data_IF_368584589848
#
_entry.id   IF_368584589848
#
_cell.length_a   1.000
_cell.length_b   1.000
_cell.length_c   1.000
_cell.angle_alpha   90.00
_cell.angle_beta   90.00
_cell.angle_gamma   90.00
#
_symmetry.space_group_name_H-M   'P 1'
#
loop_
_entity.id
_entity.type
_entity.pdbx_description
1 polymer ?
#
# COMPACT_ATOMS: atom_id res chain seq x y z
N UNK A 1 -3.72 9.03 -13.38
CA UNK A 1 -2.16 7.84 -13.33
C UNK A 1 -1.36 8.33 -12.20
N UNK A 2 -1.23 7.55 -11.40
CA UNK A 2 -0.05 7.26 -10.60
C UNK A 2 1.61 7.29 -11.09
N UNK A 3 2.24 7.84 -10.66
CA UNK A 3 3.64 7.70 -11.03
C UNK A 3 4.23 7.24 -9.74
N UNK A 4 5.01 5.97 -9.41
CA UNK A 4 5.77 5.96 -8.36
C UNK A 4 7.27 5.27 -8.65
N UNK A 5 8.04 5.62 -7.85
CA UNK A 5 9.36 4.74 -7.85
C UNK A 5 9.87 4.26 -6.66
N UNK A 6 10.60 3.12 -6.23
CA UNK A 6 10.92 2.31 -5.11
C UNK A 6 12.21 2.38 -5.06
N UNK A 7 12.65 2.68 -3.83
CA UNK A 7 14.05 1.98 -3.32
C UNK A 7 14.17 1.47 -2.26
N UNK A 8 15.27 0.54 -2.13
CA UNK A 8 15.34 -0.45 -1.15
C UNK A 8 16.59 0.12 0.04
N UNK A 9 16.64 -0.39 1.25
CA UNK A 9 17.61 0.11 1.98
C UNK A 9 17.53 -0.30 3.03
N UNK A 10 19.10 -0.76 3.65
CA UNK A 10 19.32 -1.87 4.81
C UNK A 10 18.63 -1.22 6.34
N UNK A 11 17.83 -2.08 7.02
CA UNK A 11 17.25 -1.36 8.13
C UNK A 11 18.13 -0.23 8.91
N UNK A 12 19.69 -0.14 8.98
CA UNK A 12 20.57 0.75 9.07
C UNK A 12 20.30 2.52 9.30
N UNK A 13 19.99 2.44 7.76
CA UNK A 13 19.53 3.69 6.85
C UNK A 13 18.27 4.15 7.66
N UNK A 14 17.91 4.00 8.65
CA UNK A 14 15.93 4.45 8.65
C UNK A 14 16.26 5.69 9.35
N UNK A 15 17.47 6.18 10.42
CA UNK A 15 17.21 6.98 11.08
C UNK A 15 18.14 8.49 9.94
N UNK A 16 18.83 7.97 9.17
CA UNK A 16 19.21 9.19 8.30
C UNK A 16 18.07 9.45 7.21
N UNK A 17 17.30 8.60 6.44
CA UNK A 17 16.18 8.50 5.72
C UNK A 17 15.02 9.54 6.85
N UNK A 18 14.89 9.20 7.66
CA UNK A 18 14.07 10.26 8.37
C UNK A 18 14.58 11.52 8.73
N UNK A 19 15.99 11.91 8.79
CA UNK A 19 16.51 12.90 9.18
C UNK A 19 16.42 14.11 7.63
N UNK A 20 16.67 13.22 6.79
CA UNK A 20 16.84 13.97 5.42
C UNK A 20 15.11 14.41 5.11
N UNK A 21 14.46 13.84 5.12
CA UNK A 21 13.11 14.09 4.88
C UNK A 21 12.59 15.07 6.02
N UNK A 22 12.62 14.64 7.19
CA UNK A 22 12.76 16.15 7.81
C UNK A 22 13.17 17.51 7.75
N UNK A 23 14.19 16.91 6.87
CA UNK A 23 15.30 18.77 6.32
C UNK A 23 14.46 18.73 5.27
N UNK A 24 13.34 18.46 5.13
CA UNK A 24 12.74 19.11 3.33
C UNK A 24 11.54 19.99 4.22
N UNK A 25 11.60 21.19 4.15
CA UNK A 25 10.35 21.96 5.29
C UNK A 25 9.40 21.88 4.10
N UNK A 26 8.74 21.69 2.91
CA UNK A 26 7.47 22.04 2.08
C UNK A 26 6.93 20.66 2.30
N UNK A 27 7.66 19.24 2.89
CA UNK A 27 6.86 18.08 3.43
C UNK A 27 6.14 18.15 5.12
N UNK A 28 5.56 18.26 5.23
CA UNK A 28 4.70 17.19 6.30
C UNK A 28 5.26 16.06 6.84
N UNK A 29 5.25 15.82 8.17
CA UNK A 29 5.91 14.12 8.63
C UNK A 29 4.50 13.72 9.49
N UNK A 30 3.77 12.69 8.65
CA UNK A 30 2.82 11.97 9.24
C UNK A 30 3.22 11.51 10.22
N UNK A 31 1.93 10.21 11.02
CA UNK A 31 2.30 9.62 12.37
C UNK A 31 2.43 7.95 11.95
N UNK A 32 3.55 7.66 12.07
CA UNK A 32 4.51 6.53 12.09
C UNK A 32 3.25 4.93 12.33
N UNK A 33 2.78 4.40 11.69
CA UNK A 33 1.36 4.02 11.54
C UNK A 33 1.65 2.07 11.33
N UNK A 34 1.72 1.44 11.91
CA UNK A 34 1.26 -0.08 11.92
C UNK A 34 0.42 -0.61 11.01
N UNK A 35 0.89 -1.33 10.08
CA UNK A 35 -0.59 -2.06 8.99
C UNK A 35 0.42 -3.00 8.66
N UNK A 36 -1.05 -3.91 8.78
CA UNK A 36 -0.75 -5.75 8.44
C UNK A 36 -1.98 -5.92 7.64
N UNK A 37 -1.56 -6.76 6.49
CA UNK A 37 -1.69 -6.43 5.30
C UNK A 37 -2.48 -8.12 4.72
N UNK A 38 -3.35 -8.68 4.65
CA UNK A 38 -3.73 -9.89 4.10
C UNK A 38 -3.94 -10.20 2.69
N UNK A 39 -3.52 -10.57 1.78
CA UNK A 39 -3.79 -10.93 0.41
C UNK A 39 -4.61 -12.08 0.31
N UNK A 40 -5.58 -12.44 -0.38
CA UNK A 40 -6.68 -13.23 -0.47
C UNK A 40 -7.08 -13.32 -2.05
N UNK A 41 -7.13 -14.76 -2.64
CA UNK A 41 -7.46 -15.24 -4.24
C UNK A 41 -8.73 -16.24 -3.65
N UNK A 42 -8.96 -16.10 -4.66
CA UNK A 42 -10.58 -17.01 -5.69
C UNK A 42 -10.01 -18.39 -4.58
N UNK A 43 -11.59 -19.03 -4.00
CA UNK A 43 -11.09 -20.23 -3.93
C UNK A 43 -10.75 -21.53 -4.74
N UNK A 44 -11.78 -21.03 -6.37
CA UNK A 44 -11.42 -21.90 -7.26
C UNK A 44 -10.20 -21.14 -7.75
N UNK A 45 -9.30 -22.11 -8.72
CA UNK A 45 -7.78 -21.92 -9.02
C UNK A 45 -8.43 -21.28 -10.63
N UNK A 46 -9.64 -21.93 -11.32
CA UNK A 46 -9.97 -21.81 -12.66
C UNK A 46 -10.56 -20.04 -12.64
N UNK A 47 -10.86 -19.26 -11.54
CA UNK A 47 -11.19 -18.12 -11.30
C UNK A 47 -10.16 -17.14 -10.28
N UNK A 48 -8.61 -17.75 -10.49
CA UNK A 48 -8.01 -17.11 -9.85
C UNK A 48 -7.85 -15.24 -9.70
N UNK A 49 -7.60 -14.33 -9.25
CA UNK A 49 -7.84 -12.98 -9.47
C UNK A 49 -6.29 -12.65 -10.39
N UNK A 50 -5.17 -13.54 -10.07
CA UNK A 50 -3.76 -13.28 -10.70
C UNK A 50 -4.03 -14.30 -11.55
N UNK A 51 -3.75 -13.91 -12.43
CA UNK A 51 -3.05 -14.95 -13.69
C UNK A 51 -2.27 -14.33 -14.88
N UNK A 52 -2.20 -14.88 -16.11
CA UNK A 52 -1.59 -13.96 -16.97
C UNK A 52 -2.50 -13.01 -17.58
N UNK A 53 -3.54 -12.82 -17.72
CA UNK A 53 -4.72 -12.48 -18.18
C UNK A 53 -5.15 -11.16 -17.23
N UNK A 54 -5.38 -11.44 -15.69
CA UNK A 54 -5.59 -10.89 -14.77
C UNK A 54 -5.11 -10.57 -14.18
N UNK A 55 -4.44 -9.25 -13.76
CA UNK A 55 -3.50 -9.00 -12.47
C UNK A 55 -4.50 -8.26 -11.12
N UNK A 56 -5.32 -8.86 -10.69
CA UNK A 56 -6.31 -8.15 -9.63
C UNK A 56 -5.55 -9.05 -8.07
N UNK A 57 -5.88 -8.25 -7.27
CA UNK A 57 -5.61 -7.81 -5.82
C UNK A 57 -6.57 -7.85 -4.56
N UNK A 58 -7.00 -8.43 -4.15
CA UNK A 58 -7.97 -8.42 -3.22
C UNK A 58 -7.21 -8.60 -1.93
N UNK A 59 -7.48 -7.10 -0.99
CA UNK A 59 -6.59 -7.09 0.06
C UNK A 59 -7.63 -7.09 1.34
N UNK A 60 -7.15 -7.25 2.54
CA UNK A 60 -7.79 -6.57 4.00
C UNK A 60 -6.33 -5.87 4.53
N UNK A 61 -6.71 -4.74 5.09
CA UNK A 61 -5.39 -4.10 5.49
C UNK A 61 -6.36 -3.61 7.18
N UNK A 62 -5.26 -3.65 8.03
CA UNK A 62 -5.61 -2.93 9.67
C UNK A 62 -4.50 -2.03 9.48
N UNK A 63 -4.52 -0.75 9.98
CA UNK A 63 -3.77 0.55 10.03
C UNK A 63 -4.21 0.95 11.27
N UNK A 64 -2.88 1.21 12.09
CA UNK A 64 -3.15 2.03 13.66
C UNK A 64 -2.14 2.52 14.11
N UNK A 65 -2.14 3.86 14.52
CA UNK A 65 -1.37 4.87 15.15
C UNK A 65 -2.05 5.53 16.51
N UNK A 66 -1.71 6.19 16.76
CA UNK A 66 -2.42 7.19 18.07
C UNK A 66 -3.69 8.01 17.91
N UNK A 67 -3.73 8.44 16.21
CA UNK A 67 -4.94 9.00 15.97
C UNK A 67 -6.06 8.12 15.52
N UNK A 68 -5.73 7.17 14.70
CA UNK A 68 -6.19 6.40 13.46
C UNK A 68 -6.57 4.95 14.05
N UNK A 69 -7.47 4.51 14.06
CA UNK A 69 -7.27 2.78 13.95
C UNK A 69 -8.29 2.54 12.87
N UNK A 70 -8.60 1.77 11.90
CA UNK A 70 -9.39 1.22 10.76
C UNK A 70 -8.76 -0.04 10.16
N UNK A 71 -9.93 -0.64 9.53
CA UNK A 71 -10.18 -1.80 8.37
C UNK A 71 -10.09 -1.45 6.95
N UNK A 72 -9.45 -1.83 6.04
CA UNK A 72 -9.75 -1.58 4.78
C UNK A 72 -9.80 -3.01 3.92
N UNK A 73 -10.49 -2.85 3.17
CA UNK A 73 -10.83 -3.51 1.91
C UNK A 73 -10.71 -3.05 0.64
N UNK A 74 -9.81 -3.76 0.13
CA UNK A 74 -9.55 -2.85 -1.14
C UNK A 74 -8.90 -4.11 -2.45
N UNK A 75 -9.54 -3.55 -3.52
CA UNK A 75 -9.56 -4.08 -4.83
C UNK A 75 -8.81 -3.66 -5.74
N UNK A 76 -7.56 -4.08 -6.69
CA UNK A 76 -6.67 -3.41 -7.81
C UNK A 76 -6.65 -4.61 -8.99
N UNK A 77 -7.05 -4.03 -9.87
CA UNK A 77 -6.76 -4.98 -10.86
C UNK A 77 -6.40 -3.83 -11.99
N UNK A 78 -4.97 -4.49 -12.52
CA UNK A 78 -4.59 -4.07 -13.97
C UNK A 78 -5.55 -4.11 -15.05
N UNK A 79 -5.94 -3.42 -16.00
CA UNK A 79 -6.81 -3.36 -17.00
C UNK A 79 -6.42 -3.56 -18.15
N UNK A 80 -5.06 -3.25 -18.17
CA UNK A 80 -4.52 -3.14 -20.20
C UNK A 80 -3.01 -3.15 -19.52
N UNK A 81 -2.69 -4.40 -19.64
CA UNK A 81 -1.34 -5.25 -19.44
C UNK A 81 -0.51 -4.52 -20.89
N UNK A 82 -0.98 -4.82 -21.70
CA UNK A 82 -0.37 -4.57 -23.22
C UNK A 82 -0.07 -3.17 -23.87
N UNK A 83 -0.46 -2.02 -22.94
CA UNK A 83 -0.13 -0.74 -22.75
C UNK A 83 0.80 -0.41 -22.35
N UNK A 84 1.59 1.06 -23.17
CA UNK A 84 2.28 1.89 -22.13
C UNK A 84 1.87 2.57 -20.93
N UNK A 85 0.24 2.77 -20.97
CA UNK A 85 -0.32 3.53 -19.92
C UNK A 85 -0.87 2.35 -19.30
N UNK A 86 -1.00 2.27 -17.88
CA UNK A 86 -1.36 1.37 -17.06
C UNK A 86 -2.86 1.78 -16.16
N UNK A 87 -3.60 1.25 -16.89
CA UNK A 87 -5.09 1.44 -16.09
C UNK A 87 -5.03 0.51 -15.12
N UNK A 88 -5.87 1.34 -14.16
CA UNK A 88 -6.26 0.15 -12.77
C UNK A 88 -7.71 0.45 -12.44
N UNK A 89 -8.59 -0.75 -12.52
CA UNK A 89 -9.11 -0.43 -11.54
C UNK A 89 -9.11 -0.87 -10.10
N UNK A 90 -9.79 0.19 -9.18
CA UNK A 90 -9.66 0.58 -7.52
C UNK A 90 -10.80 0.55 -6.75
N UNK A 91 -10.86 0.10 -5.69
CA UNK A 91 -12.11 -0.08 -5.24
C UNK A 91 -11.72 -0.14 -3.31
N UNK A 92 -12.36 0.80 -2.22
CA UNK A 92 -11.49 0.53 -1.35
C UNK A 92 -12.89 0.85 -0.43
N UNK A 93 -13.17 -0.10 0.09
CA UNK A 93 -13.98 0.21 1.47
C UNK A 93 -13.50 0.37 2.74
N UNK A 94 -13.88 1.56 3.46
CA UNK A 94 -13.13 1.30 5.03
C UNK A 94 -14.15 1.09 5.92
N UNK A 95 -13.55 0.36 7.30
CA UNK A 95 -14.71 -0.10 8.22
C UNK A 95 -13.93 0.67 9.29
N UNK A 96 -14.65 0.06 10.86
CA UNK A 96 -14.02 0.13 11.67
C UNK A 96 -13.43 -1.03 12.18
N UNK A 97 -12.29 -0.43 12.92
CA UNK A 97 -11.02 -1.70 13.49
C UNK A 97 -11.69 -2.36 14.21
N UNK A 98 -12.80 -2.70 14.58
CA UNK A 98 -13.89 -3.54 15.69
C UNK A 98 -14.24 -4.41 14.83
N UNK A 99 -14.26 -3.84 13.48
CA UNK A 99 -15.07 -5.04 12.57
C UNK A 99 -14.36 -6.16 11.77
N UNK A 100 -12.83 -5.99 12.22
CA UNK A 100 -11.76 -6.36 11.08
C UNK A 100 -12.06 -8.23 11.28
N UNK A 101 -12.27 -8.57 12.64
CA UNK A 101 -12.52 -10.24 12.83
C UNK A 101 -13.78 -10.74 12.13
N UNK A 102 -14.91 -10.12 11.81
CA UNK A 102 -16.30 -10.39 11.54
C UNK A 102 -15.78 -10.23 10.10
N UNK A 103 -15.26 -9.31 9.19
CA UNK A 103 -14.39 -9.40 8.22
C UNK A 103 -13.70 -10.46 7.61
N UNK A 104 -12.99 -10.84 8.24
CA UNK A 104 -11.92 -11.91 8.37
C UNK A 104 -13.01 -13.58 8.25
N UNK A 105 -13.68 -13.50 9.38
CA UNK A 105 -14.66 -14.63 9.59
C UNK A 105 -15.57 -14.96 8.38
N UNK A 106 -16.03 -13.18 7.61
CA UNK A 106 -16.97 -13.96 6.33
C UNK A 106 -15.79 -14.40 5.00
N UNK A 107 -14.72 -13.56 4.74
CA UNK A 107 -14.05 -14.15 4.24
C UNK A 107 -13.84 -15.45 4.25
N UNK A 108 -12.85 -15.54 5.23
CA UNK A 108 -12.35 -17.31 5.34
C UNK A 108 -13.28 -18.30 5.68
N UNK A 109 -14.78 -18.34 6.07
CA UNK A 109 -14.99 -19.14 6.63
C UNK A 109 -16.63 -19.12 5.85
N UNK A 110 -16.60 -18.06 5.27
CA UNK A 110 -18.19 -18.02 4.11
C UNK A 110 -17.77 -18.17 3.17
N UNK A 111 -17.09 -17.28 2.58
CA UNK A 111 -16.62 -17.49 1.15
C UNK A 111 -15.42 -17.83 1.04
N UNK A 112 -14.89 -19.03 2.09
CA UNK A 112 -13.59 -19.70 1.35
C UNK A 112 -12.30 -19.56 0.73
N UNK A 113 -12.31 -17.99 0.94
CA UNK A 113 -11.01 -17.43 -0.27
C UNK A 113 -9.99 -17.74 0.67
N UNK A 114 -9.02 -17.73 -0.40
CA UNK A 114 -7.78 -18.36 -0.21
C UNK A 114 -6.80 -17.24 0.49
N UNK A 115 -5.89 -17.73 1.71
CA UNK A 115 -5.28 -16.48 2.28
C UNK A 115 -3.75 -17.08 1.32
N UNK A 116 -3.29 -15.73 0.41
CA UNK A 116 -1.60 -16.04 -0.34
C UNK A 116 -0.71 -15.58 0.02
N UNK A 117 -1.01 -14.12 1.48
CA UNK A 117 0.35 -13.76 1.53
C UNK A 117 -0.25 -12.30 2.49
N UNK A 118 0.70 -12.85 3.57
CA UNK A 118 0.50 -11.60 4.74
C UNK A 118 1.89 -10.98 4.59
N UNK A 119 1.99 -9.72 5.11
CA UNK A 119 2.57 -9.35 5.50
C UNK A 119 2.63 -7.70 6.66
N UNK A 120 3.33 -7.47 7.27
CA UNK A 120 3.27 -6.01 8.57
C UNK A 120 4.56 -5.06 8.29
N UNK A 121 3.90 -3.59 8.36
CA UNK A 121 4.99 -3.11 8.14
C UNK A 121 5.11 -1.61 9.11
N UNK A 122 5.72 -1.03 9.44
CA UNK A 122 5.09 0.40 9.85
C UNK A 122 5.70 1.14 8.73
N UNK A 123 4.86 2.10 8.39
CA UNK A 123 4.54 3.33 7.24
C UNK A 123 4.97 4.28 7.77
N UNK A 124 5.46 5.51 7.74
CA UNK A 124 5.92 7.03 7.76
C UNK A 124 5.54 7.53 6.20
N UNK A 125 4.63 8.65 6.69
CA UNK A 125 4.12 9.41 5.13
C UNK A 125 5.25 10.93 5.52
N UNK A 126 5.76 11.14 4.74
CA UNK A 126 5.87 12.77 4.38
C UNK A 126 5.15 12.65 3.21
N UNK A 127 4.90 14.01 2.95
CA UNK A 127 3.84 14.71 2.22
C UNK A 127 3.46 15.79 1.92
N UNK A 128 3.42 16.89 1.03
CA UNK A 128 2.19 17.96 0.61
C UNK A 128 1.35 17.52 -0.54
N UNK A 129 1.26 18.78 -1.77
CA UNK A 129 -0.06 18.89 -2.06
C UNK A 129 0.52 17.92 -3.60
N UNK A 130 1.90 17.94 -4.29
CA UNK A 130 2.01 17.61 -4.73
C UNK A 130 3.06 15.90 -4.52
N UNK A 131 3.27 15.88 -3.70
CA UNK A 131 3.92 14.46 -3.46
C UNK A 131 3.92 13.51 -2.17
N UNK A 132 3.80 12.51 -2.51
CA UNK A 132 3.98 11.67 -1.12
C UNK A 132 5.43 10.50 -0.80
N UNK A 133 5.96 10.86 -0.13
CA UNK A 133 6.90 10.12 0.10
C UNK A 133 6.79 9.06 1.29
N UNK A 134 6.94 7.64 1.50
CA UNK A 134 6.48 6.57 2.17
C UNK A 134 7.83 5.92 2.43
N UNK A 135 8.06 6.09 3.68
CA UNK A 135 9.40 5.16 4.49
C UNK A 135 8.47 3.42 4.93
N UNK A 136 8.40 2.61 4.44
CA UNK A 136 8.07 1.54 4.79
C UNK A 136 9.21 0.37 5.79
N UNK A 137 8.77 0.29 6.97
CA UNK A 137 10.13 -0.53 7.70
C UNK A 137 9.50 -1.63 7.86
N UNK A 138 9.89 -2.86 6.88
CA UNK A 138 10.07 -4.47 7.27
C UNK A 138 11.22 -4.76 8.24
N UNK A 139 10.48 -6.41 8.64
CA UNK A 139 11.73 -6.53 9.33
C UNK A 139 12.84 -7.11 8.85
N UNK A 140 12.84 -7.24 7.55
CA UNK A 140 13.99 -7.62 6.42
C UNK A 140 14.88 -5.93 5.86
N UNK A 141 14.35 -5.14 6.01
CA UNK A 141 14.88 -3.65 5.07
C UNK A 141 13.68 -2.53 5.14
N UNK A 142 13.86 -1.60 4.61
CA UNK A 142 12.88 -0.10 3.96
C UNK A 142 13.14 -0.32 2.57
N UNK A 143 11.52 0.37 2.34
CA UNK A 143 11.64 0.73 1.20
C UNK A 143 11.22 2.21 1.34
N UNK A 144 11.45 2.79 0.13
CA UNK A 144 11.28 4.14 0.41
C UNK A 144 10.17 4.05 -1.40
N UNK A 145 9.24 4.62 -1.34
CA UNK A 145 8.18 5.24 -2.17
C UNK A 145 8.24 6.26 -2.37
N UNK A 146 8.27 7.12 -3.59
CA UNK A 146 7.47 8.27 -4.18
C UNK A 146 6.53 8.17 -4.72
N UNK A 147 5.72 8.68 -4.45
CA UNK A 147 4.62 8.82 -5.56
C UNK A 147 4.41 10.24 -5.68
N UNK A 148 3.73 10.38 -7.09
CA UNK A 148 3.10 11.99 -7.48
C UNK A 148 1.59 11.85 -7.27
N UNK A 149 1.59 12.78 -6.70
CA UNK A 149 -0.16 13.13 -6.40
C UNK A 149 -0.53 13.90 -7.58
N UNK A 150 0.31 14.75 -8.24
CA UNK A 150 -0.53 15.87 -9.18
C UNK A 150 -0.54 15.06 -10.58
N UNK A 151 -1.19 14.75 -11.21
CA UNK A 151 -1.74 14.47 -12.56
C UNK A 151 -0.23 14.51 -13.82
N UNK A 152 0.60 13.58 -14.13
CA UNK A 152 0.93 13.79 -15.80
C UNK A 152 2.79 14.62 -14.84
N UNK A 153 3.01 13.83 -13.84
CA UNK A 153 4.29 14.23 -13.50
C UNK A 153 5.64 12.89 -12.83
N UNK A 154 6.68 13.14 -13.46
CA UNK A 154 7.09 11.98 -13.13
C UNK A 154 7.72 12.74 -10.94
N UNK A 155 7.69 11.78 -10.20
CA UNK A 155 7.87 11.91 -8.70
C UNK A 155 9.20 12.03 -8.79
N UNK A 156 10.33 11.95 -9.49
CA UNK A 156 11.70 12.43 -9.85
C UNK A 156 12.08 13.24 -10.31
N UNK A 157 10.89 14.59 -11.11
CA UNK A 157 11.41 15.69 -11.88
C UNK A 157 10.75 16.58 -10.43
N UNK A 158 10.15 15.84 -9.40
CA UNK A 158 9.47 17.32 -8.19
C UNK A 158 10.96 16.84 -6.99
N UNK A 159 11.55 16.46 -7.08
CA UNK A 159 12.49 16.08 -6.03
C UNK A 159 14.49 16.35 -6.67
N UNK A 160 14.41 16.84 -8.09
CA UNK A 160 15.66 17.33 -8.50
C UNK A 160 16.09 18.91 -8.47
#
# INVERSE_FOLDING_TARGET
MEYEVRYYYPKSDLDNLNKKLESIKELTKGKRTYEKTIQYDHPNNNMSFYSKEIDGRFRIRISKNEDISKCMISWKRRLNTNSDVNEEEEVELTFKYEEYDNLLFIINNVLKMKQIESYERYRTIYYNEEIEISIDEYPFGIALEIENKSNNKNPKDKLS
#
